data_IF_643011994315
#
_entry.id   IF_643011994315
#
_cell.length_a   1.000
_cell.length_b   1.000
_cell.length_c   1.000
_cell.angle_alpha   90.00
_cell.angle_beta   90.00
_cell.angle_gamma   90.00
#
_symmetry.space_group_name_H-M   'P 1'
#
loop_
_entity.id
_entity.type
_entity.pdbx_description
1 polymer ?
#
# COMPACT_ATOMS: atom_id res chain seq x y z
N UNK A 1 -9.78 -4.11 -22.73
CA UNK A 1 -10.13 -2.69 -22.40
C UNK A 1 -8.49 -2.61 -22.23
N UNK A 2 -8.57 -1.57 -22.90
CA UNK A 2 -6.95 -1.09 -23.33
C UNK A 2 -6.56 0.11 -22.04
N UNK A 3 -5.38 -0.86 -21.24
CA UNK A 3 -5.02 0.05 -20.11
C UNK A 3 -5.38 0.76 -19.33
N UNK A 4 -6.95 0.60 -18.41
CA UNK A 4 -6.83 0.93 -16.98
C UNK A 4 -6.54 1.23 -16.22
N UNK A 5 -4.98 2.21 -16.44
CA UNK A 5 -4.59 2.61 -15.19
C UNK A 5 -4.33 3.86 -14.51
N UNK A 6 -3.55 3.94 -13.48
CA UNK A 6 -3.67 4.68 -12.37
C UNK A 6 -2.49 5.06 -12.85
N UNK A 7 -2.37 7.21 -11.77
CA UNK A 7 -0.88 7.59 -11.99
C UNK A 7 -0.90 7.32 -10.34
N UNK A 8 0.58 6.74 -9.85
CA UNK A 8 0.70 7.00 -8.41
C UNK A 8 2.10 7.42 -8.41
N UNK A 9 2.38 8.18 -7.37
CA UNK A 9 3.81 8.94 -6.77
C UNK A 9 4.23 8.20 -5.90
N UNK A 10 5.68 8.63 -5.44
CA UNK A 10 6.64 7.75 -4.71
C UNK A 10 7.60 9.10 -3.76
N UNK A 11 6.66 8.96 -2.26
CA UNK A 11 7.29 9.99 -1.70
C UNK A 11 9.42 9.59 -1.73
N UNK A 12 9.97 8.89 -1.82
CA UNK A 12 11.23 8.88 -2.37
C UNK A 12 11.37 9.84 -3.27
N UNK A 13 10.50 10.00 -4.61
CA UNK A 13 11.35 10.56 -5.86
C UNK A 13 9.90 12.14 -5.51
N UNK A 14 9.48 12.63 -5.19
CA UNK A 14 8.75 13.78 -5.02
C UNK A 14 8.86 14.34 -6.71
N UNK A 15 7.36 14.50 -6.97
CA UNK A 15 7.28 15.29 -8.12
C UNK A 15 7.34 14.12 -9.53
N UNK A 16 7.32 13.37 -9.51
CA UNK A 16 7.51 11.86 -10.47
C UNK A 16 6.01 11.59 -10.27
N UNK A 17 5.04 10.72 -11.10
CA UNK A 17 4.49 9.91 -11.19
C UNK A 17 4.89 8.79 -12.06
N UNK A 18 3.85 7.76 -12.14
CA UNK A 18 4.24 6.33 -12.87
C UNK A 18 2.79 5.75 -12.91
N UNK A 19 2.59 4.65 -14.26
CA UNK A 19 1.39 4.45 -14.35
C UNK A 19 1.45 2.58 -13.93
N UNK A 20 0.50 2.77 -13.55
CA UNK A 20 0.28 0.69 -12.79
C UNK A 20 -1.25 0.90 -12.86
N UNK A 21 -1.18 -0.76 -13.08
CA UNK A 21 -2.60 -1.34 -13.52
C UNK A 21 -3.88 -1.06 -12.59
N UNK A 22 -4.70 -0.15 -12.53
CA UNK A 22 -5.69 0.23 -11.14
C UNK A 22 -6.53 -0.94 -10.64
N UNK A 23 -7.07 -1.84 -11.38
CA UNK A 23 -7.51 -2.99 -10.28
C UNK A 23 -6.74 -3.28 -9.49
N UNK A 24 -5.65 -3.57 -9.28
CA UNK A 24 -4.23 -4.20 -8.78
C UNK A 24 -3.78 -3.57 -7.56
N UNK A 25 -4.04 -2.00 -7.99
CA UNK A 25 -3.88 -0.62 -7.34
C UNK A 25 -4.86 -1.00 -6.32
N UNK A 26 -6.03 -0.44 -6.82
CA UNK A 26 -6.92 -0.44 -5.88
C UNK A 26 -7.61 -1.64 -4.80
N UNK A 27 -7.04 -2.94 -5.32
CA UNK A 27 -7.28 -4.36 -4.51
C UNK A 27 -6.13 -4.09 -2.98
N UNK A 28 -5.41 -3.81 -3.51
CA UNK A 28 -3.96 -3.59 -2.66
C UNK A 28 -4.12 -2.26 -1.64
N UNK A 29 -4.36 -1.49 -2.31
CA UNK A 29 -4.82 -0.22 -1.08
C UNK A 29 -5.88 -0.62 -0.66
N UNK A 30 -7.13 -0.82 -0.57
CA UNK A 30 -7.88 -2.00 -0.02
C UNK A 30 -7.66 -2.55 1.17
N UNK A 31 -6.76 -4.00 0.80
CA UNK A 31 -6.25 -4.60 1.69
C UNK A 31 -5.39 -4.36 2.54
N UNK A 32 -4.38 -3.28 1.85
CA UNK A 32 -3.29 -2.52 3.20
C UNK A 32 -4.16 -1.82 4.27
N UNK A 33 -4.89 -0.76 3.70
CA UNK A 33 -5.37 -0.05 4.52
C UNK A 33 -6.79 -0.78 5.35
N UNK A 34 -6.76 -1.74 5.17
CA UNK A 34 -7.74 -2.22 6.22
C UNK A 34 -7.35 -3.74 7.39
N UNK A 35 -5.95 -3.51 7.56
CA UNK A 35 -4.67 -4.23 7.96
C UNK A 35 -3.98 -3.08 9.26
N UNK A 36 -3.83 -1.52 8.43
CA UNK A 36 -2.98 -1.23 9.29
C UNK A 36 -4.35 -0.12 10.72
N UNK A 37 -3.29 -0.39 11.70
CA UNK A 37 -3.81 0.47 12.77
C UNK A 37 -4.31 1.55 13.02
N UNK A 38 -4.85 2.52 13.32
CA UNK A 38 -5.21 3.71 13.94
C UNK A 38 -4.43 4.33 14.63
N UNK A 39 -3.12 4.21 14.67
CA UNK A 39 -2.30 4.92 15.98
C UNK A 39 -0.90 4.27 15.55
N UNK A 40 0.22 5.05 16.19
CA UNK A 40 1.47 4.51 16.43
C UNK A 40 1.74 3.74 17.58
N UNK A 41 2.37 2.07 17.50
CA UNK A 41 3.65 2.15 16.97
C UNK A 41 3.40 1.40 15.34
N UNK A 42 2.39 1.38 14.78
CA UNK A 42 1.63 0.87 13.62
C UNK A 42 1.68 -0.58 13.31
N UNK A 43 1.79 -1.37 12.21
CA UNK A 43 2.20 -2.63 11.72
C UNK A 43 3.36 -2.54 10.80
N UNK A 44 3.96 -3.48 11.48
CA UNK A 44 5.28 -3.81 11.05
C UNK A 44 5.06 -4.43 9.22
N UNK A 45 6.08 -3.51 7.84
CA UNK A 45 5.32 -3.82 6.56
C UNK A 45 5.10 -5.81 6.24
N UNK A 46 6.23 -6.28 6.94
CA UNK A 46 6.60 -7.67 6.58
C UNK A 46 4.74 -8.44 7.23
N UNK A 47 4.58 -8.17 8.56
CA UNK A 47 3.19 -8.55 9.56
C UNK A 47 1.95 -7.63 8.90
N UNK A 48 1.98 -6.62 8.12
CA UNK A 48 1.11 -6.04 7.25
C UNK A 48 0.85 -6.72 5.85
N UNK A 49 2.12 -7.14 5.36
CA UNK A 49 1.90 -8.16 4.07
C UNK A 49 1.17 -9.99 4.60
N UNK A 50 1.86 -10.13 5.52
CA UNK A 50 1.01 -11.19 5.99
C UNK A 50 -0.70 -11.13 6.44
N UNK A 51 -1.13 -10.06 7.05
CA UNK A 51 -2.43 -9.57 7.31
C UNK A 51 -3.01 -9.40 5.90
N UNK A 52 -2.21 -8.84 4.78
CA UNK A 52 -3.31 -8.86 3.75
C UNK A 52 -3.46 -9.54 2.80
N UNK A 53 -2.65 -10.16 2.71
CA UNK A 53 -2.77 -11.47 1.69
C UNK A 53 -3.92 -12.08 1.59
N UNK A 54 -4.94 -12.78 2.30
CA UNK A 54 -6.01 -13.26 2.51
C UNK A 54 -7.19 -12.60 2.10
N UNK A 55 -6.51 -11.10 1.62
CA UNK A 55 -7.99 -10.04 1.41
C UNK A 55 -7.56 -9.76 0.21
N UNK A 56 -6.35 -10.74 -0.77
CA UNK A 56 -6.32 -9.99 -1.83
C UNK A 56 -7.23 -10.69 -2.89
N UNK A 57 -7.98 -10.23 -4.04
CA UNK A 57 -8.64 -11.24 -5.02
C UNK A 57 -8.00 -11.95 -5.48
N UNK A 58 -7.99 -13.28 -5.66
CA UNK A 58 -7.00 -14.21 -6.30
C UNK A 58 -7.18 -14.25 -7.85
N UNK A 59 -8.25 -13.57 -8.49
CA UNK A 59 -7.93 -13.04 -10.02
C UNK A 59 -7.32 -11.93 -10.36
N UNK A 60 -6.76 -11.26 -9.46
CA UNK A 60 -5.85 -9.83 -9.75
C UNK A 60 -4.43 -10.66 -9.26
N UNK A 61 -4.27 -11.16 -8.03
CA UNK A 61 -3.07 -11.75 -6.99
C UNK A 61 -3.30 -12.87 -7.08
N UNK A 62 -3.38 -13.87 -8.43
CA UNK A 62 -3.13 -15.58 -8.37
C UNK A 62 -1.93 -15.94 -6.96
N UNK A 63 -2.42 -16.97 -5.70
CA UNK A 63 -1.60 -17.35 -4.95
C UNK A 63 -0.35 -15.67 -3.70
N UNK A 64 -1.19 -14.74 -4.66
CA UNK A 64 -0.15 -13.33 -4.04
C UNK A 64 0.81 -13.01 -5.09
N UNK A 65 1.26 -13.67 -6.10
CA UNK A 65 1.86 -13.62 -6.44
C UNK A 65 2.09 -11.54 -7.22
N UNK A 66 3.50 -11.33 -7.22
CA UNK A 66 3.43 -9.97 -6.97
C UNK A 66 3.38 -9.29 -5.92
N UNK A 67 2.53 -9.66 -5.04
CA UNK A 67 1.85 -8.88 -3.68
C UNK A 67 3.26 -7.95 -2.90
N UNK A 68 3.97 -8.62 -2.98
CA UNK A 68 5.40 -7.40 -2.29
C UNK A 68 5.56 -6.48 -3.18
N UNK A 69 5.63 -6.55 -4.51
CA UNK A 69 5.76 -5.15 -5.18
C UNK A 69 4.72 -4.27 -5.27
N UNK A 70 3.76 -4.79 -5.04
CA UNK A 70 2.43 -3.72 -5.22
C UNK A 70 2.23 -3.42 -4.09
N UNK A 71 2.23 -4.09 -2.51
CA UNK A 71 2.38 -3.60 -1.34
C UNK A 71 3.68 -2.37 -1.15
N UNK A 72 4.55 -2.51 -2.04
CA UNK A 72 5.87 -1.50 -1.67
C UNK A 72 5.23 -0.13 -2.69
N UNK A 73 4.58 -0.66 -3.87
CA UNK A 73 3.95 0.69 -4.68
C UNK A 73 3.21 1.55 -3.90
N UNK A 74 2.04 0.62 -3.35
CA UNK A 74 0.96 1.31 -2.70
C UNK A 74 1.41 1.99 -1.49
N UNK A 75 2.45 1.15 -0.58
CA UNK A 75 3.16 2.22 0.64
C UNK A 75 3.06 3.62 -0.08
N UNK A 76 4.56 3.80 -0.57
CA UNK A 76 5.21 4.72 -1.06
C UNK A 76 3.98 5.60 -1.40
N UNK A 77 2.90 5.22 -2.25
CA UNK A 77 2.38 6.31 -2.96
C UNK A 77 1.00 7.05 -1.95
N UNK A 78 0.50 6.24 -0.77
CA UNK A 78 -0.10 6.49 0.29
C UNK A 78 0.90 7.52 0.87
N UNK A 79 1.80 7.63 1.49
CA UNK A 79 2.72 7.54 2.22
C UNK A 79 3.16 8.88 1.36
N UNK A 80 3.11 9.27 0.21
CA UNK A 80 3.39 10.54 -0.68
C UNK A 80 2.17 11.08 -0.40
N UNK A 81 0.91 11.00 -0.75
CA UNK A 81 -0.39 11.23 -0.31
C UNK A 81 -0.49 11.73 0.86
N UNK A 82 0.18 11.92 1.74
CA UNK A 82 -0.01 11.78 3.36
C UNK A 82 -1.56 10.79 4.22
N UNK A 83 -1.63 10.10 3.28
CA UNK A 83 -2.78 8.71 3.38
C UNK A 83 -2.55 7.96 5.11
N UNK A 84 -1.06 7.18 5.19
CA UNK A 84 -0.55 6.77 6.17
C UNK A 84 1.02 6.98 6.10
N UNK A 85 1.47 6.67 7.57
CA UNK A 85 2.49 7.20 7.88
C UNK A 85 3.35 6.58 8.61
N UNK A 86 5.20 6.60 8.52
CA UNK A 86 5.82 5.55 9.40
C UNK A 86 5.91 5.90 10.83
N UNK A 87 5.97 5.16 11.25
CA UNK A 87 6.36 4.94 12.70
C UNK A 87 8.34 5.83 13.05
N UNK A 88 8.94 6.46 13.82
CA UNK A 88 10.38 6.71 13.86
C UNK A 88 11.45 5.45 14.19
N UNK A 89 10.52 4.34 14.66
CA UNK A 89 11.23 3.04 14.80
C UNK A 89 11.08 2.23 13.65
N UNK A 90 12.75 1.48 13.68
CA UNK A 90 13.02 0.55 13.10
C UNK A 90 12.54 -1.13 13.41
N UNK A 91 12.12 -2.10 12.30
CA UNK A 91 11.70 -1.66 11.10
C UNK A 91 10.47 -1.16 10.86
N UNK A 92 10.16 -0.70 9.33
CA UNK A 92 9.24 -0.11 9.24
C UNK A 92 7.86 -0.21 9.45
N UNK A 93 7.53 0.99 10.36
CA UNK A 93 5.84 0.40 10.69
C UNK A 93 5.18 1.15 9.85
N UNK A 94 3.84 0.92 9.86
CA UNK A 94 2.67 1.85 9.00
C UNK A 94 1.62 1.91 9.69
N UNK A 95 1.26 3.25 9.83
CA UNK A 95 -0.07 3.55 10.22
C UNK A 95 -1.34 4.50 9.54
N UNK A 96 -2.05 4.52 10.02
CA UNK A 96 -3.25 5.57 9.58
C UNK A 96 -3.22 6.41 10.03
N UNK A 97 -2.72 8.00 9.87
CA UNK A 97 -3.13 8.91 10.51
C UNK A 97 -3.96 9.67 11.52
N UNK A 98 -4.76 9.46 12.30
CA UNK A 98 -6.29 9.46 12.74
C UNK A 98 -6.90 10.80 11.60
N UNK A 99 -8.16 11.09 11.30
CA UNK A 99 -8.59 12.11 10.42
C UNK A 99 -8.43 13.13 11.84
N UNK A 100 -7.61 14.25 11.82
CA UNK A 100 -7.80 15.54 12.66
C UNK A 100 -9.46 16.31 12.12
#
# INVERSE_FOLDING_TARGET
MPDDKIEIENVNSPGRTTRVDRAKYLAMRKALLAVLPGKPPGLKVADAKQALLPRLPDDLFPQGETAGWWLKAVQLDLEAKGIIQRAPDKPVQLYLPSKR
#
